data_IF_691541426010
#
_entry.id   IF_691541426010
#
_cell.length_a   1.000
_cell.length_b   1.000
_cell.length_c   1.000
_cell.angle_alpha   90.00
_cell.angle_beta   90.00
_cell.angle_gamma   90.00
#
_symmetry.space_group_name_H-M   'P 1'
#
loop_
_entity.id
_entity.type
_entity.pdbx_description
1 polymer ?
#
# COMPACT_ATOMS: atom_id res chain seq x y z
N UNK A 1 22.24 -4.91 -2.00
CA UNK A 1 20.16 -4.94 -2.54
C UNK A 1 19.97 -3.31 -2.14
N UNK A 2 19.71 -2.64 -3.69
CA UNK A 2 19.58 -1.32 -3.21
C UNK A 2 18.14 -0.94 -2.25
N UNK A 3 18.40 0.14 -1.53
CA UNK A 3 16.78 0.58 -0.77
C UNK A 3 15.63 0.78 -1.82
N UNK A 4 14.84 0.59 -1.57
CA UNK A 4 13.60 0.01 -2.32
C UNK A 4 13.19 2.08 -2.63
N UNK A 5 13.31 2.82 -1.32
CA UNK A 5 13.32 4.05 -1.59
C UNK A 5 13.95 4.81 -2.55
N UNK A 6 15.34 4.67 -2.76
CA UNK A 6 16.26 5.02 -3.58
C UNK A 6 15.68 4.70 -4.65
N UNK A 7 15.34 3.21 -5.11
CA UNK A 7 14.79 2.74 -6.35
C UNK A 7 13.50 3.37 -7.01
N UNK A 8 12.72 3.82 -6.16
CA UNK A 8 11.63 4.83 -6.72
C UNK A 8 11.95 5.82 -6.86
N UNK A 9 12.75 6.75 -6.33
CA UNK A 9 13.33 8.19 -6.11
C UNK A 9 13.89 7.69 -7.60
N UNK A 10 14.61 6.86 -8.14
CA UNK A 10 15.32 7.30 -9.61
C UNK A 10 14.32 6.86 -10.81
N UNK A 11 13.22 6.39 -10.78
CA UNK A 11 11.80 5.48 -11.33
C UNK A 11 10.90 6.61 -11.26
N UNK A 12 10.69 7.43 -10.50
CA UNK A 12 9.22 8.16 -9.98
C UNK A 12 8.41 8.74 -11.23
N UNK A 13 8.73 9.79 -11.89
CA UNK A 13 8.61 10.53 -13.02
C UNK A 13 8.20 9.46 -14.27
N UNK A 14 9.20 8.45 -14.59
CA UNK A 14 8.67 7.54 -15.94
C UNK A 14 8.15 6.20 -14.77
N UNK A 15 8.02 6.03 -13.65
CA UNK A 15 6.94 5.66 -13.04
C UNK A 15 5.43 5.89 -13.42
N UNK A 16 5.56 7.06 -12.84
CA UNK A 16 4.10 8.15 -12.53
C UNK A 16 3.88 7.81 -13.84
N UNK A 17 4.70 8.18 -15.50
CA UNK A 17 4.16 8.80 -16.82
C UNK A 17 3.47 7.22 -17.43
N UNK A 18 4.03 6.34 -16.91
CA UNK A 18 3.33 4.48 -17.32
C UNK A 18 2.60 4.33 -16.58
N UNK A 19 2.02 4.51 -15.38
CA UNK A 19 1.14 3.82 -14.52
C UNK A 19 0.04 4.98 -13.92
N UNK A 20 -0.24 6.33 -14.30
CA UNK A 20 -1.15 7.20 -14.43
C UNK A 20 -2.38 6.76 -14.55
N UNK A 21 -2.55 6.25 -15.89
CA UNK A 21 -3.70 5.85 -16.14
C UNK A 21 -4.06 4.51 -16.04
N UNK A 22 -3.53 3.87 -15.09
CA UNK A 22 -3.72 2.32 -14.76
C UNK A 22 -5.42 1.92 -14.20
N UNK A 23 -6.50 1.62 -14.40
CA UNK A 23 -7.65 1.91 -13.99
C UNK A 23 -7.88 0.42 -12.89
N UNK A 24 -6.49 -0.89 -13.60
CA UNK A 24 -7.38 -1.94 -12.88
C UNK A 24 -7.37 -2.39 -10.88
N UNK A 25 -6.96 -1.16 -10.22
CA UNK A 25 -7.27 -0.97 -8.77
C UNK A 25 -8.43 -0.39 -8.30
N UNK A 26 -9.40 0.27 -9.54
CA UNK A 26 -10.67 1.09 -8.93
C UNK A 26 -11.71 -0.28 -8.37
N UNK A 27 -11.52 -1.05 -9.20
CA UNK A 27 -13.09 -1.84 -8.17
C UNK A 27 -12.91 -2.17 -6.74
N UNK A 28 -11.50 -2.58 -6.54
CA UNK A 28 -11.38 -3.06 -5.07
C UNK A 28 -11.23 -1.63 -4.28
N UNK A 29 -10.76 -0.74 -4.99
CA UNK A 29 -10.73 0.65 -3.90
C UNK A 29 -11.94 1.00 -3.32
N UNK A 30 -13.03 1.14 -4.53
CA UNK A 30 -14.74 1.01 -4.52
C UNK A 30 -14.99 -0.02 -3.37
N UNK A 31 -15.10 -1.03 -3.56
CA UNK A 31 -15.28 -1.98 -2.51
C UNK A 31 -14.74 -1.95 -1.00
N UNK A 32 -13.24 -0.89 -0.53
CA UNK A 32 -12.98 -0.68 0.58
C UNK A 32 -13.64 0.53 1.02
N UNK A 33 -14.03 1.65 -0.03
CA UNK A 33 -15.07 2.70 0.13
C UNK A 33 -16.38 2.26 0.74
N UNK A 34 -16.52 1.54 -0.03
CA UNK A 34 -18.20 1.10 0.29
C UNK A 34 -18.67 0.39 2.21
N UNK A 35 -16.78 0.27 2.97
CA UNK A 35 -17.19 -0.30 4.12
C UNK A 35 -16.60 1.10 4.94
N UNK A 36 -16.25 1.90 4.25
CA UNK A 36 -16.34 3.04 5.41
C UNK A 36 -17.39 4.41 5.73
N UNK A 37 -17.40 4.48 6.88
CA UNK A 37 -18.38 5.79 7.29
C UNK A 37 -18.06 7.16 5.71
N UNK A 38 -19.05 8.10 5.97
CA UNK A 38 -18.57 9.27 5.00
C UNK A 38 -17.79 10.60 5.27
N UNK A 39 -17.17 10.53 4.58
CA UNK A 39 -16.07 11.43 4.95
C UNK A 39 -14.89 10.77 5.52
N UNK A 40 -14.35 9.94 5.09
CA UNK A 40 -13.09 8.96 6.15
C UNK A 40 -12.22 9.59 6.54
N UNK A 41 -11.48 9.84 7.63
CA UNK A 41 -9.68 9.73 6.89
C UNK A 41 -9.34 8.48 7.41
N UNK A 42 -8.65 8.38 5.72
CA UNK A 42 -7.51 7.50 5.00
C UNK A 42 -6.09 7.68 5.49
N UNK A 43 -5.59 6.18 5.89
CA UNK A 43 -4.23 6.46 5.47
C UNK A 43 -3.10 5.48 4.24
N UNK A 44 -2.73 6.29 2.67
CA UNK A 44 -2.18 5.41 2.46
C UNK A 44 -0.58 5.16 2.03
N UNK A 45 -1.09 3.91 2.12
CA UNK A 45 0.25 3.27 2.77
C UNK A 45 1.23 3.02 1.53
N UNK A 46 2.49 3.62 1.36
CA UNK A 46 3.16 3.62 0.03
C UNK A 46 2.35 4.50 -1.30
N UNK A 47 1.97 5.56 -0.66
CA UNK A 47 0.89 6.57 -1.84
C UNK A 47 1.57 6.61 -2.93
N UNK A 48 2.84 6.28 -3.48
CA UNK A 48 3.25 6.49 -4.71
C UNK A 48 3.42 8.12 -5.24
N UNK A 49 2.73 8.37 -6.70
CA UNK A 49 2.79 9.60 -7.18
C UNK A 49 0.92 9.97 -7.01
N UNK A 50 0.85 9.92 -5.81
CA UNK A 50 -0.15 9.78 -5.22
C UNK A 50 -1.87 10.04 -6.30
N UNK A 51 -1.78 9.06 -7.25
CA UNK A 51 -3.17 9.01 -8.42
C UNK A 51 -4.09 8.47 -7.59
N UNK A 52 -4.15 7.55 -6.20
CA UNK A 52 -4.95 6.71 -5.81
C UNK A 52 -5.32 7.55 -4.38
N UNK A 53 -4.53 8.39 -4.11
CA UNK A 53 -4.58 9.59 -3.00
C UNK A 53 -5.92 10.56 -3.77
N UNK A 54 -5.59 10.94 -4.78
CA UNK A 54 -6.48 11.64 -5.84
C UNK A 54 -7.73 11.18 -6.33
N UNK A 55 -8.05 9.55 -6.16
CA UNK A 55 -9.00 9.63 -6.46
C UNK A 55 -9.93 9.11 -5.36
N UNK A 56 -9.30 8.95 -3.90
CA UNK A 56 -9.80 8.94 -2.55
C UNK A 56 -10.39 9.81 -2.07
N UNK A 57 -9.85 11.41 -2.40
CA UNK A 57 -10.42 12.24 -2.37
C UNK A 57 -11.91 13.22 -3.27
N UNK A 58 -11.33 12.13 -4.69
CA UNK A 58 -13.14 12.34 -4.80
C UNK A 58 -14.07 12.10 -4.81
N UNK A 59 -13.90 10.65 -3.95
CA UNK A 59 -14.56 10.10 -2.85
C UNK A 59 -15.55 10.43 -1.41
N UNK A 60 -14.67 12.14 -1.46
CA UNK A 60 -14.79 12.60 0.13
C UNK A 60 -14.12 11.84 0.76
N UNK A 61 -13.16 11.10 0.42
CA UNK A 61 -12.15 11.07 1.54
C UNK A 61 -11.50 11.95 1.59
N UNK A 62 -10.81 12.78 3.36
CA UNK A 62 -9.48 12.66 3.61
C UNK A 62 -8.65 12.01 3.97
N UNK A 63 -6.67 12.46 3.30
CA UNK A 63 -5.85 11.77 2.99
C UNK A 63 -5.16 12.12 3.25
N UNK A 64 -4.11 11.04 4.20
CA UNK A 64 -2.81 11.15 4.74
C UNK A 64 -2.30 10.14 3.84
N UNK A 65 -1.05 10.40 3.17
CA UNK A 65 0.18 9.60 2.65
C UNK A 65 1.19 9.77 3.03
N UNK A 66 1.78 8.34 3.03
CA UNK A 66 3.05 7.93 3.25
C UNK A 66 3.64 7.09 2.23
N UNK A 67 5.11 7.70 2.18
CA UNK A 67 6.21 7.15 1.13
C UNK A 67 7.27 6.90 1.45
N UNK A 68 8.61 6.34 1.27
CA UNK A 68 9.54 6.21 1.29
C UNK A 68 10.41 6.72 0.20
N UNK A 69 9.52 7.40 -0.63
CA UNK A 69 10.47 7.96 -2.07
C UNK A 69 10.01 9.23 -2.07
N UNK A 70 11.22 10.23 -1.62
CA UNK A 70 10.55 11.71 -2.08
C UNK A 70 10.24 12.08 -3.31
N UNK A 71 10.92 11.25 -4.24
CA UNK A 71 10.87 11.88 -5.70
C UNK A 71 9.02 11.70 -5.75
N UNK A 72 8.71 10.44 -5.19
CA UNK A 72 7.55 9.98 -5.45
C UNK A 72 6.38 10.68 -4.81
N UNK A 73 7.05 11.28 -3.76
CA UNK A 73 6.33 12.18 -2.52
C UNK A 73 5.68 13.73 -3.64
N UNK A 74 7.52 14.21 -4.24
CA UNK A 74 6.84 15.60 -4.95
C UNK A 74 6.04 15.66 -6.12
N UNK A 75 6.04 14.17 -6.65
CA UNK A 75 4.40 14.38 -7.17
C UNK A 75 3.59 13.82 -6.57
N UNK A 76 3.27 13.69 -6.14
CA UNK A 76 1.66 12.98 -5.23
C UNK A 76 1.45 14.72 -4.70
N UNK A 77 2.06 15.49 -4.76
CA UNK A 77 2.14 17.15 -3.82
C UNK A 77 0.84 17.77 -5.59
N UNK A 78 1.12 17.67 -6.12
CA UNK A 78 1.05 18.07 -7.42
C UNK A 78 -0.10 17.17 -8.22
N UNK A 79 -0.31 15.96 -8.09
CA UNK A 79 -1.34 14.90 -8.39
C UNK A 79 -2.75 14.86 -7.24
N UNK A 80 -2.49 15.12 -6.00
CA UNK A 80 -3.62 15.35 -4.85
C UNK A 80 -3.30 16.48 -4.22
N UNK A 81 -3.30 17.40 -4.51
CA UNK A 81 -3.20 18.47 -3.38
C UNK A 81 -3.87 18.98 -2.14
N UNK A 82 -4.48 18.20 -2.23
CA UNK A 82 -5.63 18.16 -0.69
C UNK A 82 -5.48 17.29 -0.01
N UNK A 83 -4.49 16.00 -0.21
CA UNK A 83 -3.51 15.29 0.71
C UNK A 83 -2.43 15.91 1.56
N UNK A 84 -2.46 15.39 2.15
CA UNK A 84 -1.08 15.29 3.10
C UNK A 84 -0.24 14.56 3.39
N UNK A 85 1.24 14.65 2.83
CA UNK A 85 2.17 13.84 2.60
C UNK A 85 2.98 13.56 3.33
N UNK A 86 3.89 12.62 3.61
CA UNK A 86 5.02 12.60 5.20
C UNK A 86 5.71 11.51 4.37
N UNK A 87 6.90 11.64 3.99
CA UNK A 87 8.56 10.99 4.06
C UNK A 87 8.57 10.39 5.61
N UNK A 88 7.73 8.78 4.99
CA UNK A 88 7.80 8.22 6.06
C UNK A 88 8.09 6.39 5.50
N UNK A 89 8.49 5.47 6.16
CA UNK A 89 8.29 4.00 5.57
C UNK A 89 7.57 3.55 6.68
N UNK A 90 6.55 2.82 6.25
CA UNK A 90 5.78 1.93 6.83
C UNK A 90 6.15 0.82 8.20
N UNK A 91 7.05 0.54 7.96
CA UNK A 91 8.10 -0.09 8.92
C UNK A 91 7.73 0.98 10.72
N UNK A 92 7.93 2.63 10.42
CA UNK A 92 7.56 3.76 11.39
C UNK A 92 6.53 3.67 11.27
N UNK A 93 5.52 3.18 11.45
CA UNK A 93 4.10 4.09 11.10
C UNK A 93 3.49 4.79 12.72
N UNK A 94 4.14 3.59 12.94
CA UNK A 94 3.86 3.85 14.67
C UNK A 94 4.12 5.36 15.57
N UNK A 95 5.49 6.19 14.74
CA UNK A 95 6.15 7.70 14.67
C UNK A 95 4.61 8.67 14.24
N UNK A 96 3.80 8.21 13.79
CA UNK A 96 2.30 9.19 13.61
C UNK A 96 2.04 8.80 15.08
N UNK A 97 2.38 10.50 15.97
CA UNK A 97 1.44 10.83 17.58
C UNK A 97 -0.16 10.29 17.76
N UNK A 98 -0.94 11.15 16.62
CA UNK A 98 -1.80 12.20 17.01
C UNK A 98 -3.20 11.59 15.71
N UNK A 99 -3.05 10.80 15.53
CA UNK A 99 -4.36 10.07 14.90
C UNK A 99 -4.67 8.78 14.56
N UNK A 100 -6.18 8.29 14.65
CA UNK A 100 -6.45 6.84 14.24
C UNK A 100 -7.40 7.49 12.90
N UNK A 101 -6.58 5.84 12.02
CA UNK A 101 -7.55 6.50 10.82
C UNK A 101 -8.60 5.19 10.34
N UNK A 102 -9.55 5.95 9.55
CA UNK A 102 -11.22 5.32 9.58
C UNK A 102 -10.56 4.16 8.52
N UNK A 103 -10.06 4.12 7.36
CA UNK A 103 -9.25 3.21 6.78
C UNK A 103 -8.05 3.09 6.70
N UNK A 104 -7.46 2.34 6.33
CA UNK A 104 -5.77 2.05 5.37
C UNK A 104 -5.78 1.16 4.24
N UNK A 105 -5.06 1.82 3.73
CA UNK A 105 -5.05 1.52 2.23
C UNK A 105 -3.77 1.41 1.67
N UNK A 106 -3.12 0.40 1.54
CA UNK A 106 -2.28 0.02 1.01
C UNK A 106 -2.07 -0.95 -0.26
N UNK A 107 -1.71 -0.34 -1.52
CA UNK A 107 -2.13 -1.30 -3.00
C UNK A 107 -0.38 -1.03 -3.64
N UNK A 108 -0.29 -2.19 -3.28
CA UNK A 108 0.99 -2.95 -4.03
C UNK A 108 2.05 -2.36 -3.19
N UNK A 109 2.25 -1.96 -1.94
CA UNK A 109 3.56 -1.46 -1.46
C UNK A 109 3.77 -2.57 -0.21
N UNK A 110 3.22 -3.15 0.29
CA UNK A 110 3.28 -4.01 1.32
C UNK A 110 4.11 -5.06 1.38
N UNK A 111 4.18 -5.31 -0.30
CA UNK A 111 4.79 -6.49 -1.09
C UNK A 111 6.27 -5.99 -0.80
N UNK A 112 6.62 -4.89 -0.99
CA UNK A 112 8.76 -4.52 -0.49
C UNK A 112 8.89 -5.00 0.87
N UNK A 113 8.27 -5.69 1.59
CA UNK A 113 8.63 -5.81 2.86
C UNK A 113 8.95 -7.43 3.15
N UNK A 114 10.12 -7.56 3.88
CA UNK A 114 10.46 -8.70 3.99
C UNK A 114 9.03 -10.04 4.87
N UNK A 115 9.11 -10.96 4.56
CA UNK A 115 7.71 -11.85 5.45
C UNK A 115 8.03 -11.82 6.84
N UNK A 116 9.08 -11.71 7.00
CA UNK A 116 9.78 -11.35 8.63
C UNK A 116 8.95 -10.60 9.54
N UNK A 117 9.02 -9.30 8.37
CA UNK A 117 8.81 -8.15 9.08
C UNK A 117 7.09 -7.73 9.27
N UNK A 118 6.58 -8.39 8.43
CA UNK A 118 5.11 -8.33 7.84
C UNK A 118 3.99 -8.05 9.11
N UNK A 119 4.71 -9.37 9.85
CA UNK A 119 3.51 -9.06 11.02
C UNK A 119 3.83 -7.96 12.00
N UNK A 120 4.60 -7.22 12.25
CA UNK A 120 4.96 -6.11 12.85
C UNK A 120 4.62 -4.98 12.31
N UNK A 121 5.25 -4.64 11.21
CA UNK A 121 4.04 -3.60 10.22
C UNK A 121 2.70 -3.56 9.96
N UNK A 122 1.82 -4.75 9.68
CA UNK A 122 0.33 -5.11 10.51
C UNK A 122 0.27 -4.69 11.38
N UNK A 123 0.94 -4.96 12.71
CA UNK A 123 0.13 -4.39 14.01
C UNK A 123 0.48 -3.00 14.70
N UNK A 124 1.69 -2.31 13.26
CA UNK A 124 1.95 -0.81 14.14
C UNK A 124 0.34 -0.33 12.92
N UNK A 125 0.16 -0.23 11.71
CA UNK A 125 -0.86 -0.50 11.19
C UNK A 125 -2.19 -0.61 11.52
N UNK A 126 -2.81 -2.10 12.30
CA UNK A 126 -3.69 -2.05 13.09
C UNK A 126 -3.54 -1.15 14.22
N UNK A 127 -2.28 -0.53 14.96
CA UNK A 127 -2.25 0.47 16.00
C UNK A 127 -2.84 1.86 15.86
N UNK A 128 -2.91 1.97 14.07
CA UNK A 128 -3.11 3.29 13.82
C UNK A 128 -4.72 3.25 13.40
N UNK A 129 -5.49 2.10 13.37
CA UNK A 129 -6.73 2.27 12.86
C UNK A 129 -7.88 2.51 14.03
N UNK A 130 -8.36 2.86 13.73
CA UNK A 130 -9.62 3.28 14.70
C UNK A 130 -10.57 1.78 15.17
N UNK A 131 -11.35 1.91 16.03
CA UNK A 131 -12.13 1.09 16.47
C UNK A 131 -13.12 0.68 15.16
N UNK A 132 -13.39 -0.46 14.44
CA UNK A 132 -14.11 -1.17 13.67
C UNK A 132 -13.39 -0.29 12.34
N UNK A 133 -12.24 0.47 12.01
CA UNK A 133 -11.70 0.69 10.96
C UNK A 133 -11.35 -0.42 10.00
N UNK A 134 -11.27 0.19 8.95
CA UNK A 134 -10.82 -1.01 8.02
C UNK A 134 -9.44 -1.24 7.26
N UNK A 135 -8.94 -2.50 6.68
CA UNK A 135 -7.47 -2.21 6.09
C UNK A 135 -8.09 -2.51 4.84
N UNK A 136 -7.26 -2.24 3.59
CA UNK A 136 -7.13 -2.71 2.57
C UNK A 136 -5.39 -2.76 2.15
N UNK A 137 -5.69 -3.82 1.59
CA UNK A 137 -4.25 -4.45 0.97
C UNK A 137 -4.48 -5.06 -0.14
N UNK A 138 -3.39 -4.98 -1.54
CA UNK A 138 -3.07 -5.61 -2.42
C UNK A 138 -1.33 -5.85 -2.60
N UNK A 139 -1.65 -7.40 -2.65
CA UNK A 139 -0.23 -8.06 -3.17
C UNK A 139 0.09 -9.21 -3.99
N UNK A 140 1.32 -9.14 -4.00
CA UNK A 140 1.41 -10.09 -5.39
C UNK A 140 1.49 -11.44 -5.10
N UNK A 141 0.50 -12.66 -5.42
CA UNK A 141 0.09 -13.73 -5.16
C UNK A 141 1.20 -14.62 -5.61
N UNK A 142 1.89 -15.41 -5.01
CA UNK A 142 2.85 -16.62 -5.10
C UNK A 142 2.36 -17.42 -5.56
N UNK A 143 2.84 -18.01 -7.02
CA UNK A 143 2.51 -18.97 -8.10
C UNK A 143 3.61 -20.09 -7.80
N UNK A 144 2.71 -21.13 -8.26
CA UNK A 144 3.69 -22.81 -8.54
C UNK A 144 5.22 -22.31 -8.80
N UNK A 145 6.00 -22.43 -7.91
CA UNK A 145 7.98 -22.71 -8.78
C UNK A 145 8.29 -21.58 -8.42
N UNK A 146 7.21 -20.26 -7.59
CA UNK A 146 8.05 -19.32 -7.50
C UNK A 146 8.77 -18.92 -6.13
N UNK A 147 9.85 -18.28 -5.69
CA UNK A 147 10.16 -18.30 -4.97
C UNK A 147 9.42 -17.34 -3.82
N UNK A 148 9.35 -17.28 -2.62
CA UNK A 148 8.47 -16.77 -1.26
C UNK A 148 8.89 -15.19 -1.59
N UNK A 149 9.91 -14.77 -1.87
CA UNK A 149 11.19 -13.30 -1.73
C UNK A 149 11.92 -13.66 -3.11
N UNK A 150 12.08 -12.44 -3.77
CA UNK A 150 13.06 -12.17 -4.60
C UNK A 150 13.33 -10.73 -4.84
N UNK A 151 14.76 -10.50 -5.62
CA UNK A 151 14.90 -9.56 -6.48
C UNK A 151 15.21 -9.21 -7.74
N UNK A 152 14.36 -8.36 -8.35
CA UNK A 152 13.97 -8.70 -9.60
C UNK A 152 14.76 -7.28 -10.29
N UNK A 153 15.53 -8.15 -11.31
CA UNK A 153 16.27 -6.64 -12.23
C UNK A 153 15.79 -6.30 -12.89
N UNK A 154 15.14 -4.75 -13.47
CA UNK A 154 14.40 -4.40 -14.33
C UNK A 154 15.07 -3.17 -15.18
N UNK A 155 14.15 -2.49 -15.56
CA UNK A 155 14.69 -1.42 -16.21
C UNK A 155 13.55 -0.22 -17.12
N UNK A 156 14.10 0.88 -17.18
CA UNK A 156 13.15 1.76 -18.13
C UNK A 156 14.38 2.33 -19.19
N UNK A 157 14.19 1.76 -20.41
CA UNK A 157 15.50 1.90 -21.35
C UNK A 157 16.70 1.51 -21.05
N UNK A 158 17.66 2.72 -21.31
CA UNK A 158 18.80 2.28 -20.15
C UNK A 158 19.11 2.50 -18.56
N UNK A 159 18.01 2.93 -17.82
CA UNK A 159 18.14 3.13 -16.70
C UNK A 159 17.64 1.65 -15.85
N UNK A 160 18.61 0.61 -15.68
CA UNK A 160 18.72 -0.23 -14.55
C UNK A 160 18.62 -0.46 -13.38
N UNK A 161 18.05 -0.71 -12.91
CA UNK A 161 17.46 -0.85 -11.33
C UNK A 161 16.71 -2.40 -10.64
N UNK A 162 16.77 -2.34 -9.49
CA UNK A 162 16.49 -3.36 -8.89
C UNK A 162 14.92 -3.76 -7.72
N UNK A 163 13.98 -4.68 -7.57
CA UNK A 163 12.92 -4.35 -6.87
C UNK A 163 13.28 -6.07 -5.90
N UNK A 164 12.86 -5.59 -4.66
CA UNK A 164 12.57 -6.76 -3.64
C UNK A 164 10.90 -6.74 -3.95
N UNK A 165 10.55 -7.96 -3.62
CA UNK A 165 9.56 -8.35 -3.79
C UNK A 165 9.04 -9.34 -2.87
N UNK A 166 8.37 -9.04 -2.10
CA UNK A 166 7.45 -10.67 -1.07
C UNK A 166 6.69 -10.74 -1.77
N UNK A 167 6.28 -12.65 -2.24
CA UNK A 167 5.23 -12.77 -2.96
C UNK A 167 3.77 -13.84 -1.48
N UNK A 168 2.81 -13.69 -2.01
CA UNK A 168 1.97 -14.37 -0.76
C UNK A 168 1.16 -15.20 -1.11
N UNK A 169 0.85 -16.10 -0.14
CA UNK A 169 -0.78 -17.16 -0.38
C UNK A 169 -1.61 -16.55 0.02
N UNK A 170 -3.02 -17.21 0.13
CA UNK A 170 -3.93 -16.82 0.25
C UNK A 170 -3.84 -17.21 1.86
N UNK A 171 -3.22 -18.29 2.42
CA UNK A 171 -3.20 -19.15 3.71
C UNK A 171 -2.09 -18.04 4.81
N UNK A 172 -0.78 -17.63 4.05
CA UNK A 172 -0.09 -16.70 4.65
C UNK A 172 -0.24 -15.68 4.94
N UNK A 173 -1.41 -14.83 3.97
CA UNK A 173 -1.54 -13.59 4.25
C UNK A 173 -2.66 -13.09 5.34
N UNK A 174 -3.74 -14.69 5.28
CA UNK A 174 -4.84 -14.97 6.40
C UNK A 174 -4.21 -15.28 7.56
N UNK A 175 -2.84 -15.87 7.34
CA UNK A 175 -2.19 -16.13 9.40
C UNK A 175 -1.75 -14.34 9.19
N UNK A 176 -0.96 -13.54 8.79
CA UNK A 176 -0.32 -12.50 9.05
C UNK A 176 -1.13 -11.48 9.51
N UNK A 177 -2.68 -11.48 8.72
CA UNK A 177 -3.63 -10.56 9.11
C UNK A 177 -4.16 -10.92 10.77
N UNK A 178 -4.09 -12.40 10.71
CA UNK A 178 -4.88 -12.65 12.24
C UNK A 178 -4.05 -12.49 13.32
N UNK A 179 -2.82 -12.73 12.66
CA UNK A 179 -2.21 -12.38 13.99
C UNK A 179 -1.39 -11.58 14.41
N UNK A 180 -2.02 -9.94 13.30
CA UNK A 180 -1.77 -8.93 13.51
C UNK A 180 -2.92 -8.51 14.49
N UNK A 181 -4.23 -9.05 14.88
CA UNK A 181 -5.13 -8.88 15.45
C UNK A 181 -6.44 -8.27 14.75
N UNK A 182 -6.33 -8.79 13.31
CA UNK A 182 -7.36 -8.14 11.85
C UNK A 182 -8.02 -9.33 12.02
N UNK A 183 -9.66 -9.01 11.54
CA UNK A 183 -10.88 -9.73 10.71
C UNK A 183 -10.78 -10.18 9.87
N UNK A 184 -10.38 -10.75 8.99
CA UNK A 184 -10.16 -11.01 7.13
C UNK A 184 -11.87 -11.12 6.78
N UNK A 185 -12.31 -9.82 6.21
CA UNK A 185 -13.74 -9.93 5.90
C UNK A 185 -13.80 -10.77 4.22
N UNK A 186 -12.84 -10.18 3.22
CA UNK A 186 -12.70 -10.83 2.07
C UNK A 186 -11.25 -11.06 2.09
N UNK A 187 -10.98 -12.20 0.98
CA UNK A 187 -9.39 -12.16 0.96
C UNK A 187 -9.74 -12.87 -1.15
N UNK A 188 -9.79 -12.21 -2.12
CA UNK A 188 -9.42 -12.36 -3.41
C UNK A 188 -8.64 -12.41 -4.19
N UNK A 189 -8.77 -13.47 -5.19
CA UNK A 189 -7.27 -13.66 -6.00
C UNK A 189 -7.63 -12.79 -7.50
N UNK A 190 -7.17 -12.42 -7.85
CA UNK A 190 -7.32 -11.34 -9.33
C UNK A 190 -6.05 -11.22 -9.72
N UNK A 191 -6.62 -12.16 -11.12
CA UNK A 191 -5.23 -12.30 -11.78
C UNK A 191 -3.52 -12.56 -11.22
N UNK A 192 -3.19 -11.98 -10.67
CA UNK A 192 -1.87 -11.73 -9.99
C UNK A 192 -1.98 -11.32 -8.53
N UNK A 193 -2.97 -10.68 -8.28
CA UNK A 193 -3.28 -10.04 -6.85
C UNK A 193 -4.03 -10.86 -6.48
N UNK A 194 -3.68 -10.64 -4.69
CA UNK A 194 -4.39 -10.90 -3.49
C UNK A 194 -4.59 -9.36 -2.81
N UNK A 195 -6.21 -9.69 -3.12
CA UNK A 195 -6.53 -8.13 -2.59
C UNK A 195 -7.39 -9.01 -0.82
N UNK A 196 -6.92 -8.09 -0.23
CA UNK A 196 -7.66 -8.62 1.29
C UNK A 196 -8.21 -7.19 1.75
N UNK A 197 -9.57 -7.32 2.31
CA UNK A 197 -9.95 -6.58 3.05
C UNK A 197 -10.41 -6.65 4.81
N UNK A 198 -9.54 -6.34 5.50
CA UNK A 198 -9.88 -6.63 6.60
C UNK A 198 -10.42 -5.54 7.64
N UNK A 199 -10.66 -5.87 8.99
CA UNK A 199 -11.46 -5.06 9.98
C UNK A 199 -10.55 -5.05 11.25
N UNK A 200 -10.20 -4.15 11.71
CA UNK A 200 -9.68 -3.84 13.45
C UNK A 200 -10.36 -4.74 14.26
N UNK A 201 -10.52 -5.70 14.81
CA UNK A 201 -11.34 -6.28 16.15
C UNK A 201 -11.66 -5.65 16.87
#
# INVERSE_FOLDING_TARGET
MSDIGTTYDAIAELWHNEHQSDDWWIYDTERFLCRLRSNPLILDVGCGSGVKAAYLIARGARVHGIDVSKEMLAIAARTAPHALFMHLDMRKVDLLQWQTYDGIFAQASLLHIPHKEVVPVLKALHGRLAEHGILYLAVKAQRKGEPHEVVIPESYGELHYERFFSYYTKENLRAYLAEAGFVVNSLEFSHRWLHAIARKA
#
